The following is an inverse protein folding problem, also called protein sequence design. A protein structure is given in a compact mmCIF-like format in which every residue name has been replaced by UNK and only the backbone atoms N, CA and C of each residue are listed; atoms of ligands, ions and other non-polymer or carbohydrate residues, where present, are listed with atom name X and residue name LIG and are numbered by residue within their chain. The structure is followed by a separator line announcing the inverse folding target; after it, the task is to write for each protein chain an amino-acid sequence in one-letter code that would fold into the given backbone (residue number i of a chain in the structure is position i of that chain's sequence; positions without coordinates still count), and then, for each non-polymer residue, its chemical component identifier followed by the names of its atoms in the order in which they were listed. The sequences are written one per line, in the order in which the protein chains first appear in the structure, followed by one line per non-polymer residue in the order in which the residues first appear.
data_IF_019128409475
#
_entry.id   IF_019128409475
#
_cell.length_a   1.000
_cell.length_b   1.000
_cell.length_c   1.000
_cell.angle_alpha   90.00
_cell.angle_beta   90.00
_cell.angle_gamma   90.00
#
_symmetry.space_group_name_H-M   'P 1'
#
loop_
_entity.id
_entity.type
_entity.pdbx_description
1 polymer ?
#
# COMPACT_ATOMS: atom_id res chain seq x y z
N UNK A 1 22.54 6.53 21.22
CA UNK A 1 21.57 6.48 19.99
C UNK A 1 20.83 5.53 20.41
N UNK A 2 19.34 5.92 20.45
CA UNK A 2 18.27 4.73 20.98
C UNK A 2 17.91 4.34 19.72
N UNK A 3 17.93 2.87 19.14
CA UNK A 3 17.48 2.51 18.30
C UNK A 3 15.58 2.42 19.03
N UNK A 4 14.91 3.30 18.21
CA UNK A 4 14.14 3.04 18.35
C UNK A 4 13.40 1.87 17.25
N UNK A 5 13.22 0.36 18.20
CA UNK A 5 12.76 -0.31 17.51
C UNK A 5 11.10 -0.22 16.87
N UNK A 6 11.07 0.30 16.03
CA UNK A 6 9.40 -0.19 15.62
C UNK A 6 8.47 -1.00 15.63
N UNK A 7 8.21 -0.82 16.87
CA UNK A 7 6.90 -1.83 17.42
C UNK A 7 6.02 -1.67 15.63
N UNK A 8 6.14 -2.77 14.69
CA UNK A 8 5.60 -2.91 13.91
C UNK A 8 4.38 -4.46 14.55
N UNK A 9 3.07 -4.19 14.88
CA UNK A 9 2.34 -5.52 14.94
C UNK A 9 2.64 -6.68 14.87
N UNK A 10 2.45 -7.97 15.22
CA UNK A 10 2.65 -9.04 14.12
C UNK A 10 0.96 -9.17 13.70
N UNK A 11 1.18 -9.62 12.33
CA UNK A 11 0.04 -10.33 11.58
C UNK A 11 -1.31 -10.50 12.36
N UNK A 12 -0.66 -11.58 13.55
CA UNK A 12 -2.28 -12.17 14.17
C UNK A 12 -2.79 -10.69 15.01
N UNK A 13 -2.34 -9.20 14.74
CA UNK A 13 -2.73 -8.49 15.83
C UNK A 13 -3.98 -7.93 15.09
N UNK A 14 -4.02 -8.16 13.83
CA UNK A 14 -4.67 -7.57 12.20
C UNK A 14 -6.27 -8.57 12.48
N UNK A 15 -7.44 -8.20 12.53
CA UNK A 15 -8.79 -8.66 11.85
C UNK A 15 -8.74 -9.28 10.63
N UNK A 16 -9.80 -9.69 10.03
CA UNK A 16 -9.54 -10.22 8.50
C UNK A 16 -9.55 -9.38 8.00
N UNK A 17 -7.96 -9.01 7.18
CA UNK A 17 -7.90 -8.22 5.80
C UNK A 17 -7.72 -8.69 4.87
N UNK A 18 -8.39 -8.65 3.53
CA UNK A 18 -8.43 -9.18 2.30
C UNK A 18 -8.06 -8.01 1.14
N UNK A 19 -6.48 -8.69 0.45
CA UNK A 19 -6.52 -7.88 -0.39
C UNK A 19 -6.52 -8.66 -1.92
N UNK A 20 -7.66 -7.88 -2.99
CA UNK A 20 -7.50 -8.20 -3.94
C UNK A 20 -6.06 -8.74 -4.78
N UNK A 21 -6.62 -8.68 -5.95
CA UNK A 21 -5.20 -8.81 -7.37
C UNK A 21 -5.61 -7.39 -7.68
N UNK A 22 -4.13 -6.99 -7.81
CA UNK A 22 -4.20 -5.97 -8.92
C UNK A 22 -4.48 -5.66 -9.68
N UNK A 23 -5.33 -5.19 -10.60
CA UNK A 23 -5.61 -5.01 -11.66
C UNK A 23 -5.28 -3.56 -12.50
N UNK A 24 -3.92 -3.73 -12.89
CA UNK A 24 -3.09 -2.37 -13.71
C UNK A 24 -3.51 -1.34 -12.73
N UNK A 25 -2.54 -1.47 -12.09
CA UNK A 25 -2.51 -0.24 -10.77
C UNK A 25 -3.49 0.05 -9.70
N UNK A 26 -4.13 -0.32 -9.77
CA UNK A 26 -5.16 -0.82 -8.67
C UNK A 26 -5.35 -1.83 -7.73
N UNK A 27 -5.44 -1.82 -6.45
CA UNK A 27 -5.55 -3.24 -5.97
C UNK A 27 -6.69 -2.59 -4.76
N UNK A 28 -7.78 -3.51 -4.47
CA UNK A 28 -8.53 -3.07 -3.29
C UNK A 28 -8.64 -3.76 -2.39
N UNK A 29 -8.16 -3.11 -1.16
CA UNK A 29 -8.36 -3.90 0.04
C UNK A 29 -8.94 -3.49 0.98
N UNK A 30 -9.84 -5.05 1.24
CA UNK A 30 -10.93 -4.50 2.42
C UNK A 30 -10.57 -4.72 3.55
N UNK A 31 -10.93 -4.31 5.16
CA UNK A 31 -10.71 -4.98 6.31
C UNK A 31 -11.97 -4.40 6.83
N UNK A 32 -11.45 -4.37 8.40
CA UNK A 32 -12.66 -3.99 9.54
C UNK A 32 -11.41 -2.97 10.32
N UNK A 33 -11.78 -1.57 10.65
CA UNK A 33 -11.01 -1.18 11.38
C UNK A 33 -12.62 0.05 12.44
N UNK A 34 -12.05 0.10 13.57
CA UNK A 34 -12.81 0.78 13.86
C UNK A 34 -14.62 0.77 14.21
N UNK A 35 -14.58 -0.44 14.00
CA UNK A 35 -16.17 -1.16 14.05
C UNK A 35 -16.63 -0.69 12.44
N UNK A 36 -16.14 -0.40 11.30
CA UNK A 36 -16.34 0.00 10.27
C UNK A 36 -15.71 -0.87 9.17
N UNK A 37 -16.50 -1.57 8.52
CA UNK A 37 -15.63 -1.63 6.92
C UNK A 37 -15.25 -1.02 6.12
N UNK A 38 -13.84 -0.89 5.92
CA UNK A 38 -13.02 -0.19 4.94
C UNK A 38 -13.23 -1.14 3.61
N UNK A 39 -12.88 -0.21 2.50
CA UNK A 39 -12.77 -1.09 1.02
C UNK A 39 -11.58 0.63 0.44
N UNK A 40 -10.47 0.11 0.42
CA UNK A 40 -9.13 0.98 0.20
C UNK A 40 -8.51 0.85 -1.11
N UNK A 41 -8.87 1.53 -2.29
CA UNK A 41 -7.61 1.52 -3.02
C UNK A 41 -6.47 1.87 -3.38
N UNK A 42 -6.05 1.03 -3.75
CA UNK A 42 -4.07 1.13 -3.51
C UNK A 42 -4.01 1.42 -4.67
N UNK A 43 -3.05 2.61 -4.87
CA UNK A 43 -2.47 3.21 -5.97
C UNK A 43 -0.71 2.00 -5.85
N UNK A 44 -0.80 1.39 -7.36
CA UNK A 44 0.36 0.53 -7.24
C UNK A 44 1.30 0.64 -8.89
N UNK A 45 2.67 0.87 -8.95
CA UNK A 45 3.26 0.48 -9.81
C UNK A 45 3.19 -0.34 -11.28
N UNK A 46 1.90 -1.42 -11.24
CA UNK A 46 1.20 -2.04 -12.06
C UNK A 46 0.68 -1.20 -13.34
N UNK A 47 0.45 -0.02 -12.78
CA UNK A 47 -0.41 0.89 -13.48
C UNK A 47 0.61 1.09 -15.14
N UNK A 48 1.79 0.71 -14.99
CA UNK A 48 2.38 0.82 -16.26
C UNK A 48 1.64 -0.37 -17.42
N UNK A 49 1.07 -0.99 -17.18
CA UNK A 49 0.31 -2.14 -18.10
C UNK A 49 -0.62 -1.05 -18.78
N UNK A 50 -1.04 -0.23 -18.54
CA UNK A 50 -2.14 0.36 -19.30
C UNK A 50 -1.78 0.86 -20.11
N UNK A 51 -0.71 1.69 -19.91
CA UNK A 51 0.13 2.68 -21.38
C UNK A 51 -0.21 2.18 -22.47
N UNK A 52 -0.30 1.23 -22.88
CA UNK A 52 -0.63 0.85 -24.50
C UNK A 52 -1.93 1.25 -24.64
N UNK A 53 -2.94 0.86 -23.37
CA UNK A 53 -5.18 1.07 -23.75
C UNK A 53 -5.52 2.13 -23.04
N UNK A 54 -4.54 3.09 -22.92
CA UNK A 54 -4.93 4.27 -22.18
C UNK A 54 -5.50 5.13 -23.20
N UNK A 55 -6.67 5.88 -22.67
CA UNK A 55 -7.83 6.51 -24.11
C UNK A 55 -7.24 7.90 -24.06
N UNK A 56 -6.77 8.46 -23.04
CA UNK A 56 -5.97 9.85 -22.69
C UNK A 56 -4.75 10.34 -23.24
N UNK A 57 -4.05 11.64 -23.35
CA UNK A 57 -2.73 12.03 -23.49
C UNK A 57 -1.43 11.59 -22.64
N UNK A 58 -0.47 11.69 -22.49
CA UNK A 58 0.60 11.25 -21.72
C UNK A 58 0.55 11.55 -20.53
N UNK A 59 0.32 12.99 -20.59
CA UNK A 59 0.00 14.18 -19.59
C UNK A 59 -1.15 13.71 -18.66
N UNK A 60 -2.47 13.33 -19.12
CA UNK A 60 -3.27 12.64 -18.62
C UNK A 60 -3.19 11.34 -17.56
N UNK A 61 -2.24 10.39 -18.62
CA UNK A 61 -1.95 8.91 -18.09
C UNK A 61 -1.22 9.17 -16.71
N UNK A 62 0.19 10.37 -17.01
CA UNK A 62 0.90 10.39 -15.86
C UNK A 62 0.07 11.25 -14.85
N UNK A 63 -0.56 12.04 -14.79
CA UNK A 63 -2.07 12.86 -14.25
C UNK A 63 -2.64 11.31 -12.93
N UNK A 64 -3.53 11.04 -14.13
CA UNK A 64 -4.58 10.36 -13.32
C UNK A 64 -4.30 8.23 -12.56
N UNK A 65 -3.09 7.79 -13.39
CA UNK A 65 -2.04 6.71 -13.16
C UNK A 65 -0.49 6.78 -12.36
N UNK A 66 0.00 7.48 -12.87
CA UNK A 66 1.68 7.66 -12.36
C UNK A 66 1.47 8.54 -10.59
N UNK A 67 0.73 9.38 -10.88
CA UNK A 67 0.11 10.10 -9.56
C UNK A 67 -0.27 9.83 -8.08
N UNK A 68 -1.09 8.48 -8.84
CA UNK A 68 -1.56 7.68 -7.97
C UNK A 68 -0.60 6.12 -7.15
N UNK A 69 0.42 6.59 -7.74
CA UNK A 69 1.47 4.93 -7.09
C UNK A 69 1.78 5.36 -5.58
N UNK A 70 1.54 4.55 -5.03
CA UNK A 70 1.51 4.99 -3.23
C UNK A 70 0.56 5.42 -2.47
N UNK A 71 -0.49 5.93 -3.37
CA UNK A 71 -1.67 6.37 -2.42
C UNK A 71 -2.58 5.44 -2.37
N UNK A 72 -3.62 5.39 -1.25
CA UNK A 72 -4.87 5.24 -0.72
C UNK A 72 -6.04 5.82 -1.03
N UNK A 73 -7.12 5.79 -1.65
CA UNK A 73 -8.58 6.26 -1.76
C UNK A 73 -9.48 5.30 -1.53
N UNK A 74 -10.75 5.73 -1.35
CA UNK A 74 -11.78 5.09 -1.29
C UNK A 74 -12.16 5.18 -3.13
N UNK A 75 -13.33 4.38 -3.27
CA UNK A 75 -13.68 4.13 -4.62
C UNK A 75 -14.28 5.43 -5.15
N UNK A 76 -15.29 6.22 -4.23
CA UNK A 76 -15.74 7.36 -4.57
C UNK A 76 -14.62 8.74 -4.31
N UNK A 77 -13.34 8.22 -4.56
CA UNK A 77 -12.22 9.13 -4.92
C UNK A 77 -11.59 10.11 -3.61
N UNK A 78 -12.57 9.53 -2.26
CA UNK A 78 -12.52 10.75 -1.64
C UNK A 78 -11.33 9.86 -0.79
N UNK A 79 -10.29 10.96 0.07
CA UNK A 79 -9.68 10.35 1.15
C UNK A 79 -9.98 9.34 2.31
N UNK A 80 -9.22 8.28 2.53
CA UNK A 80 -9.50 7.91 4.09
C UNK A 80 -8.91 8.21 4.96
N UNK A 81 -9.40 8.26 6.17
CA UNK A 81 -8.27 9.24 7.46
C UNK A 81 -7.05 8.43 7.56
N UNK A 82 -6.12 9.55 8.10
CA UNK A 82 -4.74 9.06 8.09
C UNK A 82 -4.84 7.57 8.67
N UNK A 83 -5.46 7.68 10.03
CA UNK A 83 -5.49 6.13 11.15
C UNK A 83 -6.38 5.33 10.20
N UNK A 84 -6.64 4.82 9.13
CA UNK A 84 -7.14 3.72 8.39
C UNK A 84 -6.13 4.36 7.55
N UNK A 85 -5.06 4.48 7.15
CA UNK A 85 -4.18 3.96 6.37
C UNK A 85 -3.02 3.59 6.84
N UNK A 86 -2.47 4.28 7.87
CA UNK A 86 -1.88 3.53 9.30
C UNK A 86 -1.87 2.48 9.47
N UNK A 87 -3.29 2.11 9.67
CA UNK A 87 -3.42 0.57 9.75
C UNK A 87 -3.15 -0.30 8.96
N UNK A 88 -3.85 -0.07 7.60
CA UNK A 88 -3.36 -0.49 6.04
C UNK A 88 -1.86 -0.47 6.06
N UNK A 89 -0.81 0.80 6.66
CA UNK A 89 0.72 0.60 5.98
C UNK A 89 0.88 -0.33 7.46
N UNK A 90 0.86 -0.59 8.51
CA UNK A 90 1.00 -1.72 9.80
C UNK A 90 1.10 -2.92 9.38
N UNK A 91 -0.38 -3.15 8.91
CA UNK A 91 -0.33 -4.52 7.83
C UNK A 91 0.05 -4.91 6.95
N UNK A 92 0.50 -4.41 6.13
CA UNK A 92 1.20 -4.11 4.39
C UNK A 92 2.37 -4.54 5.19
N UNK A 93 3.08 -4.00 6.10
CA UNK A 93 4.74 -4.27 6.37
C UNK A 93 4.64 -5.73 7.39
N UNK A 94 3.48 -5.79 8.85
CA UNK A 94 3.74 -7.20 9.00
C UNK A 94 3.15 -8.19 8.20
N UNK A 95 2.51 -8.53 6.62
CA UNK A 95 2.38 -9.45 6.06
C UNK A 95 3.64 -9.60 5.26
N UNK A 96 4.31 -8.48 4.92
CA UNK A 96 5.31 -8.19 3.99
C UNK A 96 6.53 -9.45 5.11
N UNK A 97 7.10 -8.98 5.93
CA UNK A 97 7.96 -9.81 7.15
C UNK A 97 7.63 -11.04 7.75
N UNK A 98 6.36 -11.85 8.06
CA UNK A 98 5.65 -12.73 7.58
C UNK A 98 5.93 -13.41 6.63
N UNK A 99 5.44 -12.82 5.39
CA UNK A 99 5.62 -13.73 3.76
C UNK A 99 7.29 -13.93 4.05
N UNK A 100 8.41 -12.99 4.29
CA UNK A 100 9.38 -12.97 4.22
C UNK A 100 9.95 -14.26 5.07
N UNK A 101 10.02 -14.12 6.74
CA UNK A 101 10.03 -14.84 7.19
C UNK A 101 9.85 -16.61 7.17
N UNK A 102 8.61 -17.14 6.36
CA UNK A 102 7.67 -18.28 6.14
C UNK A 102 8.88 -18.59 4.98
N UNK A 103 9.44 -17.72 3.86
CA UNK A 103 9.95 -18.40 2.75
C UNK A 103 11.84 -18.56 3.49
N UNK A 104 12.09 -17.63 3.88
CA UNK A 104 13.75 -18.27 4.23
C UNK A 104 13.40 -18.99 5.62
N UNK A 105 12.65 -19.60 6.22
CA UNK A 105 12.36 -20.38 7.50
C UNK A 105 12.68 -21.54 6.72
N UNK A 106 12.24 -21.96 5.27
CA UNK A 106 12.69 -23.24 4.87
C UNK A 106 13.49 -23.25 3.63
N UNK A 107 14.80 -23.54 3.89
CA UNK A 107 15.84 -23.38 2.51
C UNK A 107 15.79 -24.81 2.04
N UNK A 108 14.98 -25.88 2.36
CA UNK A 108 15.30 -27.20 1.97
C UNK A 108 13.81 -26.85 0.66
N UNK A 109 12.17 -26.13 0.98
CA UNK A 109 11.92 -26.04 0.36
C UNK A 109 12.46 -24.47 -1.07
N UNK A 110 12.71 -23.82 -0.45
CA UNK A 110 13.17 -22.62 -1.38
C UNK A 110 14.25 -22.24 -1.93
N UNK A 111 15.59 -23.08 -0.86
CA UNK A 111 16.95 -22.75 -1.10
C UNK A 111 17.16 -21.44 0.10
N UNK A 112 18.37 -21.24 -0.26
CA UNK A 112 19.18 -19.75 0.56
C UNK A 112 18.89 -18.94 -0.10
N UNK A 113 17.82 -17.95 0.49
CA UNK A 113 17.34 -17.27 -0.02
C UNK A 113 18.15 -15.67 0.76
N UNK A 114 18.56 -15.17 -0.47
CA UNK A 114 19.32 -14.01 0.32
C UNK A 114 18.13 -12.50 -0.08
N UNK A 115 18.76 -11.43 0.14
CA UNK A 115 17.91 -9.79 0.42
C UNK A 115 17.09 -9.48 -1.03
N UNK A 116 18.38 -10.26 -2.37
CA UNK A 116 18.46 -9.78 -4.10
C UNK A 116 17.13 -10.65 -4.12
N UNK A 117 16.48 -11.90 -3.30
CA UNK A 117 15.82 -13.16 -3.89
C UNK A 117 14.47 -12.61 -3.17
N UNK A 118 14.67 -11.37 -2.48
CA UNK A 118 13.19 -10.75 -2.02
C UNK A 118 12.31 -9.79 -2.39
N UNK A 119 11.45 -9.77 -2.45
CA UNK A 119 10.73 -8.61 -2.65
C UNK A 119 11.05 -7.26 -1.85
N UNK A 120 10.96 -6.28 -2.28
CA UNK A 120 11.74 -5.41 -1.14
C UNK A 120 10.23 -5.13 -0.28
N UNK A 121 10.29 -4.37 0.90
CA UNK A 121 9.38 -3.85 1.62
C UNK A 121 8.45 -3.27 1.05
N UNK A 122 6.56 -3.27 1.33
CA UNK A 122 6.18 -2.00 0.71
C UNK A 122 6.16 -0.62 1.07
N UNK A 123 6.00 -0.22 -0.28
CA UNK A 123 5.87 1.77 0.42
C UNK A 123 5.27 1.75 1.59
N UNK A 124 5.27 2.99 1.76
CA UNK A 124 4.35 3.52 2.49
C UNK A 124 3.33 4.29 1.86
N UNK A 125 1.93 3.70 2.09
CA UNK A 125 0.87 4.74 1.59
C UNK A 125 0.55 6.31 2.68
N UNK A 126 0.33 6.92 1.27
CA UNK A 126 -0.38 8.32 1.72
C UNK A 126 -1.68 8.29 1.69
N UNK A 127 -2.44 8.77 2.35
CA UNK A 127 -4.20 9.17 1.79
C UNK A 127 -3.96 10.22 0.55
N UNK A 128 -5.06 9.90 0.14
CA UNK A 128 -5.55 11.04 -1.05
C UNK A 128 -6.77 11.13 -1.72
N UNK A 129 -7.16 12.18 -2.57
CA UNK A 129 -8.34 12.41 -3.07
C UNK A 129 -7.86 12.82 -4.32
N UNK A 130 -9.16 12.60 -5.34
CA UNK A 130 -8.73 13.06 -6.84
C UNK A 130 -9.65 14.26 -6.92
N UNK A 131 -8.87 15.62 -7.84
CA UNK A 131 -8.91 17.13 -8.28
C UNK A 131 -9.15 16.26 -9.82
N UNK A 132 -10.40 17.08 -10.28
CA UNK A 132 -10.50 16.86 -11.76
C UNK A 132 -9.14 18.14 -12.47
N UNK A 133 -8.91 17.58 -13.25
CA UNK A 133 -7.85 18.75 -14.32
C UNK A 133 -6.33 18.73 -13.17
N UNK A 134 -6.47 17.98 -12.06
CA UNK A 134 -5.48 18.19 -11.51
C UNK A 134 -4.60 17.43 -10.80
N UNK A 135 -5.63 15.92 -10.91
CA UNK A 135 -4.77 14.68 -10.59
C UNK A 135 -4.89 14.39 -8.84
N UNK A 136 -4.32 13.32 -8.43
CA UNK A 136 -4.28 12.78 -6.79
C UNK A 136 -3.69 13.97 -5.92
N UNK A 137 -4.53 14.46 -5.07
CA UNK A 137 -4.04 15.19 -4.25
C UNK A 137 -3.51 14.68 -2.40
N UNK A 138 -2.53 14.35 -2.04
CA UNK A 138 -2.20 13.61 -1.06
C UNK A 138 -2.55 14.53 0.35
N UNK A 139 -3.33 13.96 0.72
CA UNK A 139 -4.28 14.75 2.11
C UNK A 139 -3.00 14.68 3.27
N UNK A 140 -2.02 14.07 3.21
CA UNK A 140 -0.63 13.60 4.36
C UNK A 140 0.59 13.69 3.59
N UNK A 141 1.26 13.90 4.12
CA UNK A 141 2.79 13.77 3.44
C UNK A 141 3.21 11.99 4.11
N UNK A 142 4.44 11.83 3.44
CA UNK A 142 4.98 10.51 3.20
C UNK A 142 5.54 10.19 4.97
N UNK A 143 6.51 10.91 5.14
CA UNK A 143 6.84 11.27 7.02
C UNK A 143 5.26 11.21 8.11
N UNK A 144 4.64 11.96 8.23
CA UNK A 144 3.94 11.63 8.50
C UNK A 144 2.96 10.27 8.40
N UNK A 145 2.40 10.03 7.39
CA UNK A 145 2.52 8.46 6.98
C UNK A 145 2.80 7.59 7.96
N UNK A 146 4.10 7.84 7.83
CA UNK A 146 5.08 6.97 8.69
C UNK A 146 4.89 6.90 9.76
N UNK A 147 5.30 8.22 10.52
CA UNK A 147 5.23 8.07 11.90
C UNK A 147 3.83 7.67 12.65
N UNK A 148 2.57 8.20 11.71
CA UNK A 148 0.99 7.35 12.32
C UNK A 148 0.94 5.97 12.19
N UNK A 149 1.96 5.14 10.93
CA UNK A 149 1.98 4.07 11.32
C UNK A 149 3.09 3.47 12.39
N UNK A 150 3.91 3.81 12.81
CA UNK A 150 5.34 3.72 13.84
C UNK A 150 6.01 2.85 12.73
N UNK A 151 6.74 3.45 11.85
CA UNK A 151 7.37 2.75 10.65
C UNK A 151 8.62 3.97 10.79
#
# INVERSE_FOLDING_TARGET
MSAFQQIINPLSAFGNVYSGADYFGLQMVKFWFNNRLHQVLVGTENCEKLRETYNGSAEDFERDCVTRIGTASYEDQSAPAGEVVAFLNQWRQASHRDRVARLTSQPERYGFLTEEDLEPAPPVLVPAFYVQGSGWVKAQDIEGARLMAGL
#
